data_IF_596545544580
#
_entry.id   IF_596545544580
#
_cell.length_a   1.000
_cell.length_b   1.000
_cell.length_c   1.000
_cell.angle_alpha   90.00
_cell.angle_beta   90.00
_cell.angle_gamma   90.00
#
_symmetry.space_group_name_H-M   'P 1'
#
loop_
_entity.id
_entity.type
_entity.pdbx_description
1 polymer ?
#
# COMPACT_ATOMS: atom_id res chain seq x y z
N UNK A 1 -26.36 -1.94 -16.26
CA UNK A 1 -25.88 -1.07 -15.15
C UNK A 1 -24.83 -1.37 -14.87
N UNK A 2 -23.83 -0.63 -14.86
CA UNK A 2 -22.49 -1.00 -14.75
C UNK A 2 -21.90 -1.25 -13.31
N UNK A 3 -20.71 -2.23 -12.80
CA UNK A 3 -20.47 -2.72 -11.93
C UNK A 3 -19.52 -2.04 -10.67
N UNK A 4 -20.75 -1.64 -9.71
CA UNK A 4 -20.25 -0.88 -8.64
C UNK A 4 -18.57 -1.95 -8.45
N UNK A 5 -17.75 -0.84 -8.60
CA UNK A 5 -15.88 -1.10 -8.01
C UNK A 5 -15.29 0.31 -7.82
N UNK A 6 -14.48 -0.16 -7.24
CA UNK A 6 -13.36 0.85 -6.74
C UNK A 6 -12.24 0.63 -7.99
N UNK A 7 -10.96 1.30 -7.97
CA UNK A 7 -9.87 1.17 -8.58
C UNK A 7 -8.88 0.40 -8.00
N UNK A 8 -9.13 -0.20 -6.23
CA UNK A 8 -8.16 -1.11 -5.94
C UNK A 8 -9.18 -2.25 -5.19
N UNK A 9 -9.58 -2.75 -5.57
CA UNK A 9 -10.40 -3.31 -4.63
C UNK A 9 -10.00 -5.37 -5.17
N UNK A 10 -9.00 -5.74 -4.70
CA UNK A 10 -8.76 -6.68 -5.23
C UNK A 10 -9.26 -7.75 -4.42
N UNK A 11 -10.53 -8.60 -4.40
CA UNK A 11 -10.90 -10.14 -3.60
C UNK A 11 -10.01 -10.97 -4.28
N UNK A 12 -9.31 -11.99 -3.24
CA UNK A 12 -8.33 -13.17 -3.90
C UNK A 12 -9.61 -13.78 -4.59
N UNK A 13 -9.96 -13.88 -6.15
CA UNK A 13 -10.56 -14.65 -6.82
C UNK A 13 -10.06 -16.45 -6.52
N UNK A 14 -11.34 -16.67 -6.57
CA UNK A 14 -11.29 -18.58 -5.94
C UNK A 14 -10.64 -19.34 -7.02
N UNK A 15 -9.83 -20.29 -7.27
CA UNK A 15 -9.05 -21.09 -8.19
C UNK A 15 -9.64 -22.07 -8.41
N UNK A 16 -10.44 -22.64 -9.14
CA UNK A 16 -10.73 -23.69 -9.16
C UNK A 16 -9.75 -24.57 -10.25
N UNK A 17 -9.28 -25.81 -9.71
CA UNK A 17 -8.40 -26.99 -10.18
C UNK A 17 -7.96 -27.40 -11.23
N UNK A 18 -7.14 -26.96 -11.82
CA UNK A 18 -6.56 -27.79 -13.16
C UNK A 18 -4.96 -27.63 -12.89
N UNK A 19 -4.61 -28.73 -13.22
CA UNK A 19 -3.59 -29.53 -12.72
C UNK A 19 -2.81 -30.02 -14.55
N UNK A 20 -1.70 -29.25 -14.51
CA UNK A 20 -0.74 -29.66 -15.09
C UNK A 20 1.00 -28.99 -15.04
N UNK A 21 2.07 -29.51 -15.00
CA UNK A 21 2.85 -29.24 -14.55
C UNK A 21 4.26 -28.09 -15.76
N UNK A 22 4.96 -27.23 -14.84
CA UNK A 22 6.50 -26.88 -15.56
C UNK A 22 7.25 -26.37 -14.56
N UNK A 23 8.30 -26.45 -14.53
CA UNK A 23 8.90 -25.98 -12.88
C UNK A 23 9.71 -24.71 -13.09
N UNK A 24 10.13 -23.54 -12.38
CA UNK A 24 10.71 -22.23 -12.33
C UNK A 24 11.67 -22.23 -12.31
N UNK A 25 12.20 -21.28 -13.25
CA UNK A 25 13.72 -20.86 -13.37
C UNK A 25 13.79 -19.31 -12.85
N UNK A 26 14.49 -18.92 -12.31
CA UNK A 26 15.22 -17.30 -12.36
C UNK A 26 14.39 -16.16 -12.03
N UNK A 27 15.03 -16.05 -10.44
CA UNK A 27 15.39 -14.61 -10.13
C UNK A 27 15.77 -13.60 -10.60
N UNK A 28 15.09 -12.95 -11.06
CA UNK A 28 15.07 -11.44 -11.38
C UNK A 28 15.06 -10.14 -10.15
N UNK A 29 16.06 -9.64 -10.28
CA UNK A 29 15.77 -8.29 -9.26
C UNK A 29 14.95 -7.61 -9.69
N UNK A 30 13.94 -7.06 -8.74
CA UNK A 30 12.91 -6.09 -9.15
C UNK A 30 13.31 -4.49 -9.81
N UNK A 31 13.61 -4.62 -10.82
CA UNK A 31 13.51 -2.69 -11.63
C UNK A 31 12.44 -2.40 -11.42
N UNK A 32 12.23 -0.86 -11.04
CA UNK A 32 10.78 0.39 -11.12
C UNK A 32 10.04 -0.57 -12.38
N UNK A 33 8.79 -0.17 -12.46
CA UNK A 33 7.92 -0.40 -13.99
C UNK A 33 8.09 1.11 -14.77
N UNK A 34 8.96 1.32 -15.39
CA UNK A 34 9.30 2.46 -16.38
C UNK A 34 7.89 2.46 -16.98
N UNK A 35 7.13 3.66 -17.27
CA UNK A 35 5.98 4.00 -18.27
C UNK A 35 6.75 4.67 -19.64
N UNK A 36 6.07 3.25 -20.48
CA UNK A 36 6.72 2.98 -21.71
C UNK A 36 5.86 3.99 -22.70
N UNK A 37 6.88 4.55 -23.33
CA UNK A 37 6.47 5.51 -24.58
C UNK A 37 5.66 4.41 -25.51
N UNK A 38 4.48 5.08 -25.68
CA UNK A 38 3.47 4.63 -26.64
C UNK A 38 3.43 5.21 -27.96
N UNK A 39 4.06 5.26 -28.95
CA UNK A 39 4.41 5.44 -30.86
C UNK A 39 3.37 6.08 -30.95
N UNK A 40 2.20 5.54 -30.58
CA UNK A 40 1.43 6.00 -31.72
C UNK A 40 0.39 7.15 -30.95
N UNK A 41 0.78 8.57 -31.48
CA UNK A 41 -0.33 10.06 -30.86
C UNK A 41 0.06 10.90 -29.87
N UNK A 42 1.91 11.37 -29.67
CA UNK A 42 1.97 12.40 -29.47
C UNK A 42 2.35 13.08 -30.38
N UNK A 43 1.35 13.74 -31.30
CA UNK A 43 1.91 14.54 -32.27
C UNK A 43 1.05 16.03 -31.29
N UNK A 44 1.46 16.36 -30.59
CA UNK A 44 2.08 17.82 -30.38
C UNK A 44 3.39 17.73 -29.40
N UNK A 45 4.16 18.38 -30.41
CA UNK A 45 5.61 18.74 -30.18
C UNK A 45 5.50 19.82 -29.19
N UNK A 46 5.30 19.13 -28.05
CA UNK A 46 5.99 20.35 -26.97
C UNK A 46 6.98 20.87 -27.01
N UNK A 47 7.80 21.94 -27.12
CA UNK A 47 8.85 22.69 -27.44
C UNK A 47 10.05 22.14 -26.50
N UNK A 48 11.07 22.44 -27.00
CA UNK A 48 12.45 22.33 -26.79
C UNK A 48 13.05 21.97 -25.25
N UNK A 49 12.10 20.84 -24.26
CA UNK A 49 12.24 20.56 -23.09
C UNK A 49 12.10 19.76 -23.00
N UNK A 50 13.03 19.17 -21.52
CA UNK A 50 12.42 17.07 -21.19
C UNK A 50 11.25 17.09 -20.69
N UNK A 51 10.73 16.29 -21.62
CA UNK A 51 10.00 15.55 -20.51
C UNK A 51 8.92 15.38 -19.73
N UNK A 52 8.39 15.65 -19.38
CA UNK A 52 7.52 15.11 -17.97
C UNK A 52 8.61 13.49 -17.30
N UNK A 53 8.84 12.74 -17.87
CA UNK A 53 8.74 11.25 -17.80
C UNK A 53 10.43 11.55 -17.78
N UNK A 54 11.21 12.25 -18.46
CA UNK A 54 12.30 12.34 -18.17
C UNK A 54 12.89 13.19 -16.38
N UNK A 55 11.97 13.87 -16.54
CA UNK A 55 12.24 14.66 -15.07
C UNK A 55 11.63 13.63 -13.54
N UNK A 56 10.92 13.30 -13.66
CA UNK A 56 10.33 12.03 -12.92
C UNK A 56 11.84 11.07 -12.77
N UNK A 57 12.44 10.90 -13.75
CA UNK A 57 13.00 10.01 -13.74
C UNK A 57 14.27 10.12 -13.04
N UNK A 58 14.73 12.11 -13.26
CA UNK A 58 15.78 12.51 -12.51
C UNK A 58 15.83 12.60 -11.12
N UNK A 59 13.93 12.40 -10.83
CA UNK A 59 13.88 12.47 -8.87
C UNK A 59 14.13 11.43 -8.64
N UNK A 60 13.90 10.23 -9.01
CA UNK A 60 13.79 8.70 -8.92
C UNK A 60 15.32 8.51 -8.68
N UNK A 61 16.59 8.71 -9.57
CA UNK A 61 17.96 8.77 -9.64
C UNK A 61 18.72 9.74 -8.64
N UNK A 62 17.99 11.14 -8.38
CA UNK A 62 18.53 11.58 -6.96
C UNK A 62 18.28 10.93 -5.67
N UNK A 63 16.90 10.68 -5.46
CA UNK A 63 16.42 9.88 -4.42
C UNK A 63 17.23 8.94 -4.22
N UNK A 64 17.65 7.76 -5.20
CA UNK A 64 18.87 6.34 -5.61
C UNK A 64 20.08 6.96 -5.12
N UNK A 65 20.61 8.59 -5.21
CA UNK A 65 21.94 8.60 -4.78
C UNK A 65 21.99 9.36 -3.21
N UNK A 66 20.91 9.94 -2.90
CA UNK A 66 20.79 10.32 -1.71
C UNK A 66 19.99 10.50 -1.01
N UNK A 67 19.69 9.23 0.04
CA UNK A 67 18.90 9.25 1.09
C UNK A 67 18.08 9.70 2.00
N UNK A 68 19.06 11.20 2.25
CA UNK A 68 18.67 12.25 2.88
C UNK A 68 18.19 13.21 1.78
N UNK A 69 18.04 13.21 0.52
CA UNK A 69 17.43 14.50 -0.42
C UNK A 69 15.99 14.89 -0.13
N UNK A 70 15.99 15.95 -0.22
CA UNK A 70 14.56 16.73 -0.17
C UNK A 70 14.61 16.97 -1.28
N UNK A 71 12.52 16.66 -1.93
CA UNK A 71 12.30 17.27 -2.86
C UNK A 71 11.52 18.73 -2.79
N UNK A 72 11.66 19.75 -3.71
CA UNK A 72 11.00 20.85 -4.05
C UNK A 72 10.55 21.08 -5.35
N UNK A 73 9.29 21.90 -5.56
CA UNK A 73 8.22 22.11 -6.80
C UNK A 73 7.94 20.74 -7.54
N UNK A 74 7.68 20.27 -6.69
CA UNK A 74 6.95 18.80 -7.48
C UNK A 74 5.84 19.12 -7.88
N UNK A 75 4.60 20.28 -7.43
CA UNK A 75 3.83 20.75 -7.64
C UNK A 75 3.90 21.28 -9.23
N UNK A 76 5.12 21.89 -9.09
CA UNK A 76 5.44 21.49 -11.00
C UNK A 76 5.13 20.79 -12.21
N UNK A 77 5.19 19.42 -11.71
CA UNK A 77 5.09 18.53 -12.43
C UNK A 77 3.62 18.24 -12.82
N UNK A 78 2.80 18.63 -12.24
CA UNK A 78 1.40 18.41 -12.63
C UNK A 78 0.97 19.55 -13.96
N UNK A 79 1.52 18.84 -14.68
CA UNK A 79 1.62 19.65 -15.86
C UNK A 79 0.71 18.41 -17.07
N UNK A 80 -0.22 19.30 -17.93
CA UNK A 80 -0.96 18.24 -19.13
C UNK A 80 -0.85 17.29 -19.88
N UNK A 81 1.02 17.14 -19.43
CA UNK A 81 1.65 15.97 -20.10
C UNK A 81 1.06 14.87 -18.77
N UNK A 82 1.76 15.09 -17.47
CA UNK A 82 1.40 14.14 -16.49
C UNK A 82 -0.12 13.64 -16.07
N UNK A 83 -0.81 14.78 -16.83
CA UNK A 83 -1.95 14.31 -16.29
C UNK A 83 -2.55 13.68 -17.53
N UNK A 84 -2.26 13.56 -18.73
CA UNK A 84 -2.43 12.58 -20.07
C UNK A 84 -2.19 11.34 -19.54
N UNK A 85 -0.98 10.95 -18.80
CA UNK A 85 -0.56 9.70 -18.49
C UNK A 85 -1.26 9.37 -17.21
N UNK A 86 -1.76 9.80 -16.34
CA UNK A 86 -2.65 9.50 -15.48
C UNK A 86 -4.05 9.42 -15.69
N UNK A 87 -4.16 9.53 -16.91
CA UNK A 87 -5.79 9.83 -17.02
C UNK A 87 -5.64 8.11 -17.72
N UNK A 88 -4.66 7.77 -18.90
CA UNK A 88 -4.42 6.34 -19.20
C UNK A 88 -4.25 5.31 -18.06
N UNK A 89 -4.01 5.79 -17.00
CA UNK A 89 -4.13 4.51 -16.67
C UNK A 89 -5.51 4.11 -15.31
N UNK A 90 -6.51 5.23 -15.57
CA UNK A 90 -7.64 5.10 -14.80
C UNK A 90 -8.51 4.14 -15.43
N UNK A 91 -8.91 3.61 -15.06
CA UNK A 91 -10.51 2.32 -15.70
C UNK A 91 -11.21 2.96 -15.87
N UNK A 92 -12.12 2.52 -16.43
CA UNK A 92 -12.91 2.79 -17.61
C UNK A 92 -14.36 2.16 -16.89
N UNK A 93 -14.50 1.51 -16.26
CA UNK A 93 -15.78 0.41 -16.02
C UNK A 93 -16.30 1.05 -14.12
N UNK A 94 -16.10 2.25 -13.95
CA UNK A 94 -16.10 2.80 -12.74
C UNK A 94 -17.30 3.77 -12.78
N UNK A 95 -18.18 3.80 -11.40
CA UNK A 95 -19.21 4.76 -11.29
C UNK A 95 -18.08 6.01 -11.03
N UNK A 96 -19.40 7.10 -12.06
CA UNK A 96 -19.03 8.27 -12.08
C UNK A 96 -18.85 8.85 -10.37
N UNK A 97 -18.07 9.97 -10.05
CA UNK A 97 -18.10 10.42 -8.68
C UNK A 97 -19.81 11.55 -8.17
N UNK A 98 -19.54 12.52 -7.31
CA UNK A 98 -20.92 12.80 -7.41
C UNK A 98 -21.33 14.34 -8.16
N UNK A 99 -20.28 14.59 -9.26
CA UNK A 99 -20.37 15.21 -10.86
C UNK A 99 -21.08 14.42 -11.69
N UNK A 100 -21.50 13.30 -11.62
CA UNK A 100 -21.82 11.89 -13.19
C UNK A 100 -21.58 11.98 -13.96
N UNK A 101 -20.26 12.15 -13.97
CA UNK A 101 -19.14 12.44 -15.20
C UNK A 101 -18.19 11.15 -15.12
N UNK A 102 -18.46 10.34 -16.32
CA UNK A 102 -17.85 8.88 -16.55
C UNK A 102 -16.25 9.36 -16.93
N UNK A 103 -15.68 8.65 -16.97
CA UNK A 103 -14.16 8.57 -18.18
C UNK A 103 -13.90 8.83 -19.03
N UNK A 104 -15.52 7.88 -19.91
CA UNK A 104 -15.66 8.11 -21.07
C UNK A 104 -16.35 9.59 -21.52
N UNK A 105 -16.91 9.84 -20.88
CA UNK A 105 -17.32 11.21 -21.48
C UNK A 105 -16.75 12.59 -21.25
N UNK A 106 -15.28 12.35 -20.09
CA UNK A 106 -14.45 13.24 -20.16
C UNK A 106 -13.43 12.84 -20.94
N UNK A 107 -13.03 12.00 -21.71
CA UNK A 107 -12.03 11.73 -22.48
C UNK A 107 -12.57 12.15 -23.84
N UNK A 108 -14.10 12.73 -24.20
CA UNK A 108 -14.81 13.77 -25.53
C UNK A 108 -14.09 14.66 -25.43
N UNK A 109 -13.61 15.23 -24.77
CA UNK A 109 -12.92 17.04 -24.56
C UNK A 109 -11.86 16.78 -24.06
N UNK A 110 -10.74 15.64 -23.81
CA UNK A 110 -9.39 15.25 -23.72
C UNK A 110 -8.65 16.65 -23.00
N UNK A 111 -8.29 17.18 -24.50
CA UNK A 111 -6.99 18.37 -24.46
C UNK A 111 -8.02 19.38 -23.64
N UNK A 112 -8.42 19.55 -23.94
CA UNK A 112 -9.60 20.79 -23.06
C UNK A 112 -9.65 20.87 -21.93
N UNK A 113 -10.37 19.59 -21.36
CA UNK A 113 -10.51 19.26 -19.78
C UNK A 113 -9.00 19.32 -19.23
N UNK A 114 -8.25 19.34 -19.73
CA UNK A 114 -6.85 19.07 -19.44
C UNK A 114 -5.92 20.27 -19.26
N UNK A 115 -6.23 20.74 -20.29
CA UNK A 115 -6.12 22.39 -20.35
C UNK A 115 -6.45 22.91 -18.86
N UNK A 116 -7.76 22.78 -18.83
CA UNK A 116 -8.63 24.21 -18.13
C UNK A 116 -8.11 23.20 -16.93
N UNK A 117 -7.74 21.49 -16.36
CA UNK A 117 -7.20 21.15 -15.05
C UNK A 117 -5.69 21.79 -14.58
N UNK A 118 -5.21 21.94 -15.53
CA UNK A 118 -3.71 21.95 -15.03
C UNK A 118 -3.67 23.99 -15.21
N UNK A 119 -4.29 24.90 -15.94
CA UNK A 119 -4.39 25.71 -15.27
C UNK A 119 -5.12 26.18 -14.12
N UNK A 120 -6.30 25.80 -13.69
CA UNK A 120 -6.99 25.61 -12.51
C UNK A 120 -5.70 24.99 -11.22
N UNK A 121 -5.15 23.88 -11.62
CA UNK A 121 -3.86 23.52 -10.40
C UNK A 121 -3.13 24.63 -10.18
N UNK A 122 -2.15 25.44 -11.62
CA UNK A 122 -1.11 26.29 -10.96
C UNK A 122 -1.85 27.37 -10.70
N UNK A 123 -3.11 27.89 -10.80
CA UNK A 123 -3.46 29.11 -10.34
C UNK A 123 -4.05 28.44 -8.63
N UNK A 124 -4.58 27.42 -8.60
CA UNK A 124 -4.43 26.86 -7.06
C UNK A 124 -5.95 27.01 -7.06
N UNK A 125 -6.81 27.38 -7.58
CA UNK A 125 -8.40 27.25 -7.84
C UNK A 125 -9.15 25.95 -7.95
N UNK A 126 -8.20 25.10 -8.20
CA UNK A 126 -9.11 23.06 -8.01
C UNK A 126 -9.11 23.40 -6.83
N UNK A 127 -10.10 22.30 -6.90
CA UNK A 127 -10.86 22.22 -5.32
C UNK A 127 -11.64 20.66 -5.48
N UNK A 128 -10.77 19.44 -4.67
CA UNK A 128 -11.19 18.37 -4.71
C UNK A 128 -12.53 18.58 -4.29
N UNK A 129 -13.67 17.52 -4.56
CA UNK A 129 -14.67 17.31 -4.18
C UNK A 129 -14.72 16.16 -3.15
N UNK A 130 -15.72 15.72 -2.34
CA UNK A 130 -16.15 15.29 -1.61
C UNK A 130 -16.33 13.84 -2.32
N UNK A 131 -15.66 12.57 -1.55
CA UNK A 131 -16.28 11.18 -2.50
C UNK A 131 -17.62 10.55 -2.09
N UNK A 132 -18.14 10.39 -3.23
CA UNK A 132 -19.48 10.28 -2.49
C UNK A 132 -19.26 8.85 -2.31
N UNK A 133 -20.08 8.70 -1.23
CA UNK A 133 -20.15 6.98 -0.33
C UNK A 133 -20.79 6.41 -0.98
N UNK A 134 -20.27 4.88 -1.15
CA UNK A 134 -21.59 3.72 -1.17
C UNK A 134 -20.86 2.40 -0.36
N UNK A 135 -21.85 2.05 0.29
CA UNK A 135 -21.92 0.60 0.92
C UNK A 135 -22.11 -0.27 0.03
N UNK A 136 -20.57 -1.43 0.13
CA UNK A 136 -20.85 -2.33 -0.58
C UNK A 136 -21.31 -3.89 0.24
N UNK A 137 -22.01 -4.12 0.08
CA UNK A 137 -22.58 -5.58 1.31
C UNK A 137 -20.90 -6.83 1.04
N UNK A 138 -20.83 -6.82 2.06
CA UNK A 138 -19.72 -7.91 2.36
C UNK A 138 -20.83 -9.42 2.67
N UNK A 139 -20.14 -10.38 2.11
CA UNK A 139 -20.95 -12.05 2.83
C UNK A 139 -20.88 -12.31 4.32
N UNK A 140 -20.50 -11.83 5.35
CA UNK A 140 -20.25 -11.34 6.20
C UNK A 140 -21.35 -10.46 7.27
N UNK A 141 -22.36 -10.39 6.13
CA UNK A 141 -23.49 -8.92 6.75
C UNK A 141 -22.86 -7.72 6.85
N UNK A 142 -21.78 -7.32 7.17
CA UNK A 142 -20.66 -6.38 7.53
C UNK A 142 -21.13 -5.52 6.08
N UNK A 143 -20.87 -4.29 5.74
CA UNK A 143 -20.60 -3.09 4.62
C UNK A 143 -18.88 -2.94 4.67
N UNK A 144 -18.87 -3.08 3.16
CA UNK A 144 -17.52 -1.78 3.42
C UNK A 144 -17.79 -0.46 2.44
N UNK A 145 -18.04 0.42 3.05
CA UNK A 145 -17.93 2.13 2.53
C UNK A 145 -16.98 2.27 1.39
N UNK A 146 -17.33 2.58 0.10
CA UNK A 146 -16.55 2.63 -1.21
C UNK A 146 -16.90 4.01 -1.21
N UNK A 147 -15.52 4.66 -1.17
CA UNK A 147 -15.38 6.27 -1.68
C UNK A 147 -15.37 6.68 -3.74
N UNK A 148 -16.70 6.45 -4.01
CA UNK A 148 -16.42 7.06 -5.94
C UNK A 148 -16.20 8.59 -5.92
N UNK A 149 -15.09 9.07 -6.20
CA UNK A 149 -14.52 10.48 -6.75
C UNK A 149 -14.67 10.55 -7.98
N UNK A 150 -14.73 11.89 -8.33
CA UNK A 150 -14.86 12.89 -9.49
C UNK A 150 -13.91 12.52 -10.27
N UNK A 151 -13.75 12.47 -11.76
CA UNK A 151 -12.95 12.12 -12.56
C UNK A 151 -11.51 12.70 -12.74
N UNK A 152 -11.85 14.01 -12.33
CA UNK A 152 -10.51 15.39 -12.14
C UNK A 152 -9.79 14.82 -10.98
N UNK A 153 -10.65 14.26 -9.94
CA UNK A 153 -10.43 14.06 -8.33
C UNK A 153 -9.22 12.62 -8.46
N UNK A 154 -9.71 11.92 -9.13
CA UNK A 154 -8.92 10.31 -9.56
C UNK A 154 -8.12 10.68 -10.32
N UNK A 155 -7.37 11.61 -11.29
CA UNK A 155 -6.63 12.41 -12.19
C UNK A 155 -5.77 12.78 -11.43
N UNK A 156 -5.58 13.82 -10.90
CA UNK A 156 -4.94 14.84 -10.04
C UNK A 156 -4.44 13.72 -9.03
N UNK A 157 -5.29 12.77 -8.02
CA UNK A 157 -4.73 12.12 -7.14
C UNK A 157 -3.49 10.98 -7.95
N UNK A 158 -4.06 10.02 -9.07
CA UNK A 158 -3.13 9.43 -9.84
C UNK A 158 -1.89 10.09 -10.43
N UNK A 159 -1.63 11.41 -10.99
CA UNK A 159 -0.76 12.17 -10.78
C UNK A 159 0.23 12.52 -10.00
N UNK A 160 -0.21 12.77 -8.49
CA UNK A 160 0.70 13.03 -7.33
C UNK A 160 1.02 11.95 -7.23
N UNK A 161 0.24 10.71 -6.77
CA UNK A 161 0.73 9.15 -6.81
C UNK A 161 1.81 9.26 -8.08
N UNK A 162 2.21 9.28 -8.93
CA UNK A 162 3.42 9.23 -10.19
C UNK A 162 4.17 9.64 -9.47
N UNK A 163 4.01 10.78 -9.27
CA UNK A 163 5.36 11.77 -8.71
C UNK A 163 5.70 11.71 -7.25
N UNK A 164 5.11 10.98 -6.28
CA UNK A 164 5.71 10.18 -5.02
C UNK A 164 6.08 8.86 -5.37
N UNK A 165 6.04 7.87 -6.16
CA UNK A 165 6.34 6.79 -6.69
C UNK A 165 7.48 7.15 -6.57
N UNK A 166 7.97 8.07 -7.07
CA UNK A 166 9.44 8.18 -7.68
C UNK A 166 10.50 8.59 -6.32
N UNK A 167 9.68 9.07 -5.20
CA UNK A 167 10.63 9.05 -4.64
C UNK A 167 10.58 7.92 -3.31
N UNK A 168 9.43 7.63 -3.15
CA UNK A 168 9.11 6.47 -1.83
C UNK A 168 8.86 5.47 -2.05
N UNK A 169 9.29 4.75 -3.68
CA UNK A 169 9.40 3.12 -4.22
C UNK A 169 10.58 3.20 -3.55
N UNK A 170 12.05 4.33 -3.58
CA UNK A 170 13.55 3.61 -3.73
C UNK A 170 13.36 3.95 -2.16
N UNK A 171 13.02 4.80 -1.31
CA UNK A 171 12.87 4.73 0.92
C UNK A 171 12.29 3.64 0.85
N UNK A 172 11.46 2.63 -0.03
CA UNK A 172 10.04 1.72 1.37
C UNK A 172 11.19 0.43 1.49
N UNK A 173 11.19 -0.02 2.59
CA UNK A 173 11.68 -1.14 2.57
C UNK A 173 11.59 -2.34 1.86
N UNK A 174 12.60 -3.47 1.94
CA UNK A 174 12.08 -4.80 1.08
C UNK A 174 10.87 -5.94 1.89
N UNK A 175 10.38 -5.60 2.92
CA UNK A 175 9.94 -6.06 4.03
C UNK A 175 8.50 -5.84 3.38
N UNK A 176 8.07 -4.78 2.72
CA UNK A 176 6.74 -3.70 2.08
C UNK A 176 6.48 -4.50 0.99
N UNK A 177 5.50 -4.84 1.11
CA UNK A 177 4.22 -5.49 -0.49
C UNK A 177 3.33 -4.83 -0.87
N UNK A 178 2.78 -4.47 -0.07
CA UNK A 178 1.18 -3.89 -0.14
C UNK A 178 1.06 -2.42 -0.94
N UNK A 179 -0.07 -2.56 -2.12
CA UNK A 179 -0.22 -1.44 -2.82
C UNK A 179 1.17 -1.07 -3.56
N UNK A 180 2.13 -1.66 -3.65
CA UNK A 180 3.52 -1.16 -4.72
C UNK A 180 4.08 -1.95 -6.00
N UNK A 181 4.08 -1.09 -7.24
CA UNK A 181 4.70 -1.04 -8.22
C UNK A 181 5.58 -2.77 -8.19
N UNK A 182 5.20 -3.94 -8.54
CA UNK A 182 6.18 -5.22 -8.97
C UNK A 182 6.20 -6.01 -7.90
N UNK A 183 5.19 -5.74 -6.66
CA UNK A 183 5.20 -6.50 -5.22
C UNK A 183 3.76 -6.75 -5.33
N UNK A 184 3.81 -7.84 -4.71
CA UNK A 184 2.58 -9.00 -4.35
C UNK A 184 1.95 -9.84 -3.24
N UNK A 185 1.05 -9.73 -2.67
CA UNK A 185 0.69 -10.70 -1.84
C UNK A 185 0.88 -12.12 -1.64
N UNK A 186 1.53 -12.78 -3.29
CA UNK A 186 2.32 -13.83 -3.40
C UNK A 186 3.79 -13.94 -3.08
N UNK A 187 4.60 -12.42 -3.06
CA UNK A 187 5.75 -12.69 -2.62
C UNK A 187 5.63 -12.58 -1.40
N UNK A 188 4.99 -11.43 -0.38
CA UNK A 188 5.05 -11.52 0.36
C UNK A 188 5.05 -13.13 1.46
N UNK A 189 3.98 -13.65 0.80
CA UNK A 189 3.82 -14.93 1.32
C UNK A 189 4.96 -16.09 0.72
N UNK A 190 5.61 -15.73 0.30
CA UNK A 190 7.04 -16.79 -0.31
C UNK A 190 8.18 -16.29 0.27
N UNK A 191 8.16 -15.20 0.52
CA UNK A 191 9.39 -14.46 1.80
C UNK A 191 9.22 -15.13 3.22
N UNK A 192 7.89 -15.45 3.50
CA UNK A 192 7.41 -15.20 4.50
C UNK A 192 7.76 -17.10 5.26
N UNK A 193 7.46 -17.86 3.36
CA UNK A 193 7.77 -19.41 3.65
C UNK A 193 8.53 -19.61 3.74
N UNK A 194 10.06 -18.44 3.10
CA UNK A 194 11.38 -19.27 3.40
C UNK A 194 12.17 -19.05 4.47
N UNK A 195 11.51 -17.40 5.09
CA UNK A 195 12.16 -17.36 6.15
C UNK A 195 11.78 -18.32 7.60
N UNK A 196 10.71 -18.68 7.43
CA UNK A 196 10.02 -19.95 8.69
C UNK A 196 10.48 -21.07 8.03
N UNK A 197 10.93 -21.52 7.13
CA UNK A 197 11.88 -22.41 6.74
C UNK A 197 12.90 -22.69 6.47
N UNK A 198 14.10 -21.68 6.61
CA UNK A 198 15.64 -21.71 6.58
C UNK A 198 16.35 -20.81 7.91
N UNK A 199 15.56 -20.10 8.42
CA UNK A 199 16.09 -19.38 9.29
C UNK A 199 15.58 -19.23 10.83
N UNK A 200 15.85 -19.45 12.02
CA UNK A 200 16.06 -19.45 13.12
C UNK A 200 14.60 -18.52 14.04
N UNK A 201 13.70 -18.96 12.89
CA UNK A 201 12.38 -18.66 13.66
C UNK A 201 11.37 -19.75 14.26
N UNK A 202 10.95 -19.31 15.74
CA UNK A 202 10.11 -19.99 16.52
C UNK A 202 9.14 -19.25 17.20
N UNK A 203 8.90 -17.94 16.86
CA UNK A 203 7.35 -16.83 17.25
C UNK A 203 7.18 -16.61 16.13
N UNK A 204 5.98 -16.40 15.93
CA UNK A 204 5.32 -15.75 14.86
C UNK A 204 4.23 -14.26 15.96
N UNK A 205 4.67 -12.98 15.87
CA UNK A 205 3.80 -12.20 16.38
C UNK A 205 3.28 -11.63 15.13
N UNK A 206 1.30 -11.85 15.40
CA UNK A 206 0.75 -11.39 14.35
C UNK A 206 0.45 -10.02 15.08
N UNK A 207 0.30 -8.69 14.14
CA UNK A 207 -0.14 -7.59 14.50
C UNK A 207 -0.95 -6.76 13.32
N UNK A 208 -2.24 -6.93 13.82
CA UNK A 208 -3.35 -6.34 12.71
C UNK A 208 -3.49 -4.55 13.44
N UNK A 209 -3.48 -3.31 12.92
CA UNK A 209 -3.57 -1.99 13.08
C UNK A 209 -5.41 -2.04 12.90
N UNK A 210 -5.82 -1.58 14.48
CA UNK A 210 -7.59 -1.70 14.53
C UNK A 210 -7.83 -0.39 13.89
N UNK A 211 -8.50 -0.92 12.74
CA UNK A 211 -8.81 0.55 11.28
C UNK A 211 -8.04 1.73 10.86
N UNK A 212 -7.01 1.22 10.91
CA UNK A 212 -6.32 1.47 9.78
C UNK A 212 -6.14 2.91 9.09
N UNK A 213 -6.95 2.70 8.07
CA UNK A 213 -7.49 3.72 7.05
C UNK A 213 -8.49 4.65 7.30
N UNK A 214 -9.01 4.46 8.53
CA UNK A 214 -9.86 4.99 9.25
C UNK A 214 -9.19 6.29 10.69
N UNK A 215 -8.41 5.98 11.14
CA UNK A 215 -7.83 6.75 12.14
C UNK A 215 -6.39 7.16 11.97
N UNK A 216 -5.49 7.32 10.61
CA UNK A 216 -4.48 8.26 10.13
C UNK A 216 -4.66 9.22 10.55
N UNK A 217 -4.16 9.42 11.73
CA UNK A 217 -3.69 10.89 11.37
C UNK A 217 -3.60 12.14 10.44
N UNK A 218 -4.24 12.76 10.29
CA UNK A 218 -3.78 13.81 8.77
C UNK A 218 -2.14 14.57 9.26
N UNK A 219 -2.29 15.66 10.56
CA UNK A 219 -1.16 16.22 10.64
C UNK A 219 0.42 15.26 10.84
N UNK A 220 0.16 14.09 11.34
CA UNK A 220 1.27 13.37 11.54
C UNK A 220 1.70 12.82 10.05
N UNK A 221 0.56 12.43 9.33
CA UNK A 221 0.61 12.27 7.96
C UNK A 221 1.64 13.03 7.03
N UNK A 222 1.04 14.13 7.11
CA UNK A 222 1.91 15.64 6.47
C UNK A 222 3.32 15.64 7.32
N UNK A 223 3.68 15.67 8.68
CA UNK A 223 4.67 15.56 8.77
C UNK A 223 5.65 15.18 8.65
N UNK A 224 5.03 13.19 8.43
CA UNK A 224 5.96 12.62 7.95
C UNK A 224 6.39 12.74 6.15
N UNK A 225 5.60 12.96 5.40
CA UNK A 225 5.68 13.44 4.27
C UNK A 225 6.76 14.52 3.97
N UNK A 226 6.73 15.83 5.31
CA UNK A 226 7.31 16.70 4.76
C UNK A 226 8.92 16.13 5.48
N UNK A 227 9.47 15.09 5.79
CA UNK A 227 10.41 14.40 5.96
C UNK A 227 11.58 14.56 4.16
N UNK A 228 10.84 14.13 3.64
CA UNK A 228 11.21 14.16 2.01
C UNK A 228 10.67 15.17 0.63
N UNK A 229 9.58 15.62 1.75
CA UNK A 229 8.88 16.65 0.28
C UNK A 229 8.68 18.00 1.03
N UNK A 230 9.65 18.79 0.40
CA UNK A 230 9.61 20.18 1.07
C UNK A 230 8.95 21.23 0.35
N UNK A 231 8.18 20.68 -0.51
CA UNK A 231 7.22 21.54 -1.45
C UNK A 231 5.96 21.88 -0.67
N UNK A 232 5.82 23.20 -0.22
CA UNK A 232 4.30 23.59 0.13
C UNK A 232 3.37 23.23 -1.04
N UNK A 233 3.04 23.65 -1.69
CA UNK A 233 2.01 23.44 -2.44
C UNK A 233 1.55 22.08 -2.93
N UNK A 234 2.62 21.11 -2.76
CA UNK A 234 2.41 19.42 -2.78
C UNK A 234 1.25 19.17 -1.63
N UNK A 235 2.44 19.53 -0.63
CA UNK A 235 1.61 18.86 0.95
C UNK A 235 0.40 20.05 1.09
N UNK A 236 -0.09 20.63 0.51
CA UNK A 236 -0.95 21.30 0.53
C UNK A 236 -2.21 20.79 -0.26
N UNK A 237 -1.60 20.52 -1.41
CA UNK A 237 -2.62 19.96 -2.41
C UNK A 237 -3.25 18.27 -1.58
N UNK A 238 -2.12 17.69 -0.95
CA UNK A 238 -2.35 15.70 -0.36
C UNK A 238 -3.66 16.37 0.72
N UNK A 239 -2.94 17.45 1.83
CA UNK A 239 -3.90 17.90 3.06
C UNK A 239 -5.75 18.18 2.57
N UNK A 240 -5.54 18.59 1.39
CA UNK A 240 -7.11 19.07 0.57
C UNK A 240 -7.81 17.89 0.13
N UNK A 241 -6.95 17.22 -0.14
CA UNK A 241 -7.34 15.46 -0.70
C UNK A 241 -8.11 14.61 0.99
N UNK A 242 -7.48 14.93 1.45
CA UNK A 242 -7.18 14.21 2.60
C UNK A 242 -9.14 14.61 3.97
N UNK A 243 -8.90 16.10 3.32
CA UNK A 243 -9.89 17.03 3.85
C UNK A 243 -11.26 17.04 3.25
N UNK A 244 -10.98 16.59 2.11
CA UNK A 244 -12.15 17.20 0.67
C UNK A 244 -13.62 16.56 1.18
N UNK A 245 -13.68 15.35 2.33
CA UNK A 245 -14.53 14.59 2.94
C UNK A 245 -14.95 13.98 2.15
N UNK A 246 -16.51 13.46 2.85
CA UNK A 246 -17.54 12.37 2.23
C UNK A 246 -18.58 12.84 2.15
N UNK A 247 -19.43 12.41 0.71
CA UNK A 247 -21.15 12.71 0.32
C UNK A 247 -21.90 11.49 1.17
N UNK A 248 -22.36 11.68 1.75
CA UNK A 248 -23.41 10.28 2.47
C UNK A 248 -25.12 10.91 2.12
N UNK A 249 -25.60 10.55 1.59
CA UNK A 249 -27.26 10.58 0.82
C UNK A 249 -27.81 12.45 1.35
N UNK A 250 -26.28 12.67 0.34
CA UNK A 250 -26.63 13.89 -0.29
C UNK A 250 -25.90 14.88 0.89
N UNK A 251 -25.69 14.74 2.18
CA UNK A 251 -25.17 15.42 3.33
C UNK A 251 -23.96 15.42 3.35
N UNK A 252 -22.73 16.62 3.26
CA UNK A 252 -21.42 16.62 3.33
C UNK A 252 -20.78 16.17 4.99
N UNK A 253 -20.24 15.54 4.88
CA UNK A 253 -19.28 14.57 6.41
C UNK A 253 -17.97 15.42 6.28
N UNK A 254 -17.14 16.10 6.85
CA UNK A 254 -15.79 16.42 6.96
C UNK A 254 -15.49 15.26 7.39
N UNK A 255 -13.65 15.26 7.05
CA UNK A 255 -13.20 13.94 7.57
C UNK A 255 -11.68 14.83 8.20
N UNK A 256 -11.52 14.34 9.57
CA UNK A 256 -11.34 15.47 10.33
C UNK A 256 -9.41 13.80 10.76
N UNK A 257 -9.40 12.94 10.21
CA UNK A 257 -8.61 11.28 10.27
C UNK A 257 -9.35 10.65 9.33
N UNK A 258 -8.09 9.66 9.41
CA UNK A 258 -8.18 8.62 8.28
C UNK A 258 -7.86 8.78 6.88
N UNK A 259 -7.81 8.04 5.40
CA UNK A 259 -7.11 8.07 4.45
C UNK A 259 -9.19 7.81 4.10
N UNK A 260 -9.36 8.56 2.80
CA UNK A 260 -10.85 8.39 1.88
C UNK A 260 -10.32 6.55 0.99
N UNK A 261 -10.71 5.97 1.83
CA UNK A 261 -10.90 4.44 0.80
C UNK A 261 -11.87 4.09 -0.30
N UNK A 262 -10.55 3.97 -1.35
CA UNK A 262 -11.34 4.46 -2.90
C UNK A 262 -10.07 5.23 -3.56
N UNK A 263 -9.84 6.04 -2.66
CA UNK A 263 -8.95 6.97 -3.61
C UNK A 263 -7.72 6.24 -4.09
N UNK A 264 -6.93 6.35 -5.31
CA UNK A 264 -5.80 6.03 -6.02
C UNK A 264 -4.67 6.40 -5.17
N UNK A 265 -4.63 7.51 -4.27
CA UNK A 265 -3.59 8.19 -3.52
C UNK A 265 -3.74 7.83 -2.02
N UNK A 266 -4.96 6.63 -1.34
CA UNK A 266 -4.81 6.52 -0.39
C UNK A 266 -3.79 5.17 0.35
N UNK A 267 -3.54 4.09 -0.82
CA UNK A 267 -2.75 3.12 -0.53
C UNK A 267 -1.23 3.70 -0.27
N UNK A 268 -0.86 4.64 -1.24
CA UNK A 268 0.56 5.09 -1.56
C UNK A 268 0.95 5.65 0.03
N UNK A 269 -0.01 7.18 0.29
CA UNK A 269 0.04 7.63 2.22
C UNK A 269 -0.35 6.55 3.47
N UNK A 270 -0.59 5.30 3.07
CA UNK A 270 -0.96 4.41 4.01
C UNK A 270 0.66 3.66 4.44
N UNK A 271 1.50 3.65 3.07
CA UNK A 271 2.07 3.00 2.99
C UNK A 271 3.74 3.88 3.42
N UNK A 272 3.32 5.58 3.33
CA UNK A 272 4.60 5.94 3.61
C UNK A 272 4.44 6.37 5.25
N UNK A 273 3.03 6.45 6.03
CA UNK A 273 2.68 5.98 7.25
C UNK A 273 3.69 5.30 7.77
N UNK A 274 3.05 3.79 7.67
CA UNK A 274 3.63 2.61 8.03
C UNK A 274 5.17 2.19 7.80
N UNK A 275 5.60 3.22 6.52
CA UNK A 275 7.09 2.80 6.53
C UNK A 275 7.98 3.64 7.48
N UNK A 276 7.79 5.04 8.02
CA UNK A 276 8.41 5.71 9.12
C UNK A 276 7.66 4.72 10.37
N UNK A 277 6.64 4.55 10.76
CA UNK A 277 6.18 4.28 12.00
C UNK A 277 6.37 3.03 12.34
N UNK A 278 6.49 1.87 11.21
CA UNK A 278 6.42 0.36 11.82
C UNK A 278 7.79 -0.14 10.94
N UNK A 279 8.18 0.11 9.29
CA UNK A 279 9.02 -0.82 8.62
C UNK A 279 10.46 0.07 9.21
N UNK A 280 10.57 1.12 8.91
CA UNK A 280 12.32 1.83 9.41
C UNK A 280 12.06 1.84 10.61
N UNK A 281 11.24 2.00 11.11
CA UNK A 281 11.73 1.67 13.01
C UNK A 281 12.13 0.05 13.45
N UNK A 282 11.17 -0.38 12.65
CA UNK A 282 11.30 -2.30 13.20
C UNK A 282 12.78 -2.49 12.29
N UNK A 283 13.67 -1.99 11.46
CA UNK A 283 15.12 -2.07 10.95
C UNK A 283 15.97 -1.62 11.36
N UNK A 284 15.83 -0.32 12.22
CA UNK A 284 16.67 0.47 12.35
C UNK A 284 16.82 0.40 13.77
N UNK A 285 15.49 0.65 14.76
CA UNK A 285 15.71 0.30 15.83
C UNK A 285 15.38 -1.12 16.53
N UNK A 286 14.18 -1.69 16.33
CA UNK A 286 14.08 -3.00 16.96
C UNK A 286 15.03 -3.89 16.47
N UNK A 287 15.29 -4.21 15.17
CA UNK A 287 15.88 -5.07 15.09
C UNK A 287 17.85 -5.22 15.82
N UNK A 288 18.18 -4.32 15.43
CA UNK A 288 19.60 -4.58 15.94
C UNK A 288 19.74 -4.64 17.38
N UNK A 289 18.60 -4.37 18.17
CA UNK A 289 18.40 -4.42 20.10
C UNK A 289 17.62 -5.99 20.37
N UNK A 290 17.25 -6.46 19.33
CA UNK A 290 17.50 -8.18 19.71
C UNK A 290 18.50 -9.25 19.98
N UNK A 291 17.83 -9.64 20.36
CA UNK A 291 19.29 -10.97 20.78
C UNK A 291 19.38 -12.10 19.42
N UNK A 292 18.18 -12.45 19.35
CA UNK A 292 17.82 -13.61 18.39
C UNK A 292 17.62 -13.02 16.87
N UNK A 293 17.51 -13.86 16.12
CA UNK A 293 17.10 -13.52 14.92
C UNK A 293 15.54 -12.86 14.56
N UNK A 294 15.30 -11.22 13.71
CA UNK A 294 14.12 -11.05 13.89
C UNK A 294 13.69 -10.19 12.52
N UNK A 295 12.47 -10.45 12.02
CA UNK A 295 12.03 -10.47 10.50
C UNK A 295 10.51 -9.85 10.58
N UNK A 296 10.35 -8.61 9.77
CA UNK A 296 8.95 -8.10 9.31
C UNK A 296 8.80 -8.51 7.85
N UNK A 297 7.51 -8.53 8.15
CA UNK A 297 6.66 -8.70 6.57
C UNK A 297 5.31 -8.20 6.74
N UNK A 298 5.01 -7.01 5.68
CA UNK A 298 4.09 -5.91 5.95
C UNK A 298 3.49 -6.06 4.36
N UNK A 299 2.23 -6.24 4.30
CA UNK A 299 1.51 -5.43 3.44
C UNK A 299 -0.04 -5.11 3.90
N UNK A 300 0.32 -4.01 3.13
CA UNK A 300 -0.33 -2.69 3.85
C UNK A 300 -0.76 -2.46 5.29
N UNK A 301 -1.41 -2.79 5.62
CA UNK A 301 -2.29 -2.97 7.14
C UNK A 301 -1.51 -3.87 7.91
N UNK A 302 -1.79 -5.00 7.44
CA UNK A 302 -1.20 -6.16 7.97
C UNK A 302 -0.34 -6.89 7.70
N UNK A 303 0.65 -6.92 9.59
CA UNK A 303 2.06 -7.34 9.55
C UNK A 303 2.03 -8.25 10.56
N UNK A 304 3.28 -9.43 9.71
CA UNK A 304 3.73 -10.09 10.54
C UNK A 304 5.37 -10.58 10.83
N UNK A 305 5.87 -10.23 12.68
CA UNK A 305 6.65 -10.19 13.00
C UNK A 305 7.54 -11.39 13.19
N UNK A 306 8.53 -11.82 12.71
CA UNK A 306 9.22 -13.12 12.93
C UNK A 306 10.34 -13.29 14.27
N UNK A 307 10.35 -14.02 15.14
CA UNK A 307 11.52 -13.78 16.41
C UNK A 307 12.01 -15.61 16.30
N UNK A 308 13.36 -15.28 16.55
CA UNK A 308 14.26 -16.75 17.33
C UNK A 308 13.89 -16.70 18.65
N UNK A 309 13.41 -15.69 19.49
CA UNK A 309 13.46 -15.83 20.90
C UNK A 309 12.10 -15.07 21.33
N UNK A 310 11.42 -15.79 22.28
CA UNK A 310 10.12 -15.15 23.00
C UNK A 310 10.45 -14.07 23.63
N UNK A 311 11.30 -13.72 24.38
CA UNK A 311 11.83 -12.63 24.89
C UNK A 311 11.93 -11.40 24.05
N UNK A 312 12.43 -11.80 23.05
CA UNK A 312 12.46 -10.83 21.52
C UNK A 312 11.03 -10.26 21.22
N UNK A 313 10.35 -11.44 21.27
CA UNK A 313 8.71 -10.98 20.44
C UNK A 313 7.98 -10.56 21.45
N UNK A 314 7.88 -10.93 23.27
CA UNK A 314 7.27 -10.32 23.59
C UNK A 314 7.86 -8.80 24.34
N UNK A 315 9.06 -8.52 24.35
CA UNK A 315 10.07 -7.13 24.32
C UNK A 315 9.18 -6.60 22.74
N UNK A 316 9.55 -6.89 21.45
CA UNK A 316 8.50 -6.06 20.71
C UNK A 316 6.90 -5.56 20.48
N UNK A 317 6.12 -6.82 21.06
CA UNK A 317 4.84 -6.27 21.68
C UNK A 317 4.67 -5.01 22.43
N UNK A 318 5.48 -5.29 23.30
CA UNK A 318 5.24 -4.04 24.54
C UNK A 318 5.63 -2.97 24.27
N UNK A 319 6.32 -3.12 23.33
CA UNK A 319 6.68 -1.69 22.83
C UNK A 319 6.41 -1.06 21.65
N UNK A 320 5.69 -2.21 20.27
CA UNK A 320 4.99 -1.72 19.48
C UNK A 320 3.74 -0.73 19.76
N UNK A 321 3.23 -1.42 21.11
CA UNK A 321 1.83 -0.54 21.79
C UNK A 321 1.88 1.16 21.70
N UNK A 322 2.76 1.47 22.32
CA UNK A 322 2.75 2.69 22.80
C UNK A 322 3.83 3.32 21.60
N UNK A 323 4.95 2.18 20.89
CA UNK A 323 4.82 3.32 19.05
C UNK A 323 3.90 3.51 18.57
N UNK A 324 3.06 2.71 18.30
CA UNK A 324 1.70 3.49 17.83
C UNK A 324 0.77 3.94 18.03
N UNK A 325 0.71 4.19 19.60
CA UNK A 325 0.00 5.29 20.19
C UNK A 325 0.65 6.64 19.93
N UNK A 326 2.23 6.69 19.91
CA UNK A 326 2.79 7.99 20.08
C UNK A 326 2.45 8.53 18.57
N UNK A 327 2.18 7.72 17.28
CA UNK A 327 1.67 8.17 16.23
C UNK A 327 -0.34 7.67 15.87
N UNK A 328 -0.61 8.22 17.11
CA UNK A 328 -2.23 8.09 16.94
C UNK A 328 -2.72 6.75 16.19
N UNK A 329 -2.13 5.26 16.42
CA UNK A 329 -2.83 4.48 15.67
C UNK A 329 -2.63 3.46 17.10
N UNK A 330 -4.00 2.31 16.87
CA UNK A 330 -4.30 1.60 17.95
C UNK A 330 -4.26 0.45 17.06
N UNK A 331 -3.56 -0.68 18.40
CA UNK A 331 -3.54 -2.58 17.43
C UNK A 331 -4.74 -3.05 18.16
N UNK A 332 -5.26 -3.91 17.52
CA UNK A 332 -6.03 -4.91 17.53
C UNK A 332 -5.88 -5.98 18.67
N UNK A 333 -6.02 -5.78 19.84
CA UNK A 333 -5.26 -6.49 20.71
C UNK A 333 -6.41 -7.59 21.02
N UNK A 334 -7.56 -8.09 20.28
CA UNK A 334 -8.20 -9.19 20.31
C UNK A 334 -7.29 -10.20 19.28
N UNK A 335 -7.06 -9.66 18.00
CA UNK A 335 -6.32 -10.32 16.95
C UNK A 335 -4.49 -10.56 16.93
N UNK A 336 -4.44 -9.67 17.71
CA UNK A 336 -2.95 -9.75 18.43
C UNK A 336 -2.19 -10.71 18.68
N UNK A 337 -1.73 -11.91 18.19
CA UNK A 337 -1.27 -13.26 18.59
C UNK A 337 0.43 -13.46 18.79
N UNK A 338 0.95 -13.86 19.90
CA UNK A 338 2.43 -14.70 20.07
C UNK A 338 2.14 -16.04 19.76
N UNK A 339 2.00 -16.80 18.76
CA UNK A 339 2.35 -17.91 18.51
C UNK A 339 3.86 -18.79 18.20
N UNK A 340 3.88 -19.62 19.17
CA UNK A 340 4.88 -20.46 19.05
C UNK A 340 5.11 -21.11 17.79
N UNK A 341 5.69 -20.72 16.71
CA UNK A 341 6.00 -21.41 15.60
C UNK A 341 7.20 -21.82 14.64
N UNK A 342 6.54 -22.46 13.87
CA UNK A 342 8.23 -23.04 12.92
C UNK A 342 8.28 -24.40 13.55
N UNK A 343 9.97 -24.77 12.74
CA UNK A 343 10.45 -26.40 12.45
C UNK A 343 10.78 -26.50 13.78
N UNK A 344 11.53 -25.11 14.82
CA UNK A 344 11.65 -25.92 16.20
C UNK A 344 10.67 -26.35 16.87
N UNK A 345 9.50 -25.13 17.46
CA UNK A 345 9.04 -25.07 17.72
C UNK A 345 8.11 -26.78 17.26
N UNK A 346 7.88 -26.98 16.33
CA UNK A 346 7.03 -28.57 15.45
C UNK A 346 7.72 -29.60 16.62
N UNK A 347 9.11 -29.79 16.75
CA UNK A 347 9.99 -30.51 16.82
C UNK A 347 10.19 -30.80 18.91
N UNK A 348 10.10 -29.75 18.86
CA UNK A 348 9.85 -30.09 20.41
C UNK A 348 8.00 -30.30 20.85
N UNK A 349 7.19 -30.14 20.43
CA UNK A 349 5.96 -30.25 20.63
C UNK A 349 5.74 -31.83 19.98
N UNK A 350 6.82 -32.35 19.20
CA UNK A 350 6.53 -33.73 19.18
C UNK A 350 7.41 -34.33 20.02
N UNK A 351 8.78 -33.58 21.10
CA UNK A 351 9.20 -34.23 21.79
C UNK A 351 8.27 -33.94 23.30
N UNK A 352 7.66 -33.38 23.68
CA UNK A 352 6.70 -32.92 24.70
C UNK A 352 5.29 -33.90 24.47
N UNK A 353 5.20 -34.31 23.36
CA UNK A 353 3.81 -34.75 23.12
C UNK A 353 2.68 -34.09 22.90
N UNK A 354 3.19 -32.90 22.38
CA UNK A 354 1.51 -32.01 22.83
C UNK A 354 1.24 -31.66 21.28
N UNK A 355 1.25 -32.37 20.36
CA UNK A 355 1.05 -32.55 18.82
C UNK A 355 1.75 -31.55 18.22
N UNK A 356 1.15 -31.08 17.47
CA UNK A 356 1.19 -30.05 16.27
C UNK A 356 1.11 -28.14 16.57
N UNK A 357 2.36 -27.58 16.92
CA UNK A 357 2.08 -26.05 16.69
C UNK A 357 0.54 -25.53 16.15
N UNK A 358 0.34 -24.55 16.76
CA UNK A 358 -1.03 -23.88 16.52
C UNK A 358 -0.52 -23.13 15.18
N UNK A 359 -1.65 -22.64 14.57
CA UNK A 359 -1.57 -21.82 13.44
C UNK A 359 -2.10 -20.58 13.16
N UNK A 360 -1.59 -19.73 12.20
CA UNK A 360 -1.94 -18.37 11.74
C UNK A 360 -2.55 -18.45 10.92
N UNK A 361 -2.96 -16.70 10.72
CA UNK A 361 -3.73 -16.47 9.55
C UNK A 361 -3.08 -15.29 8.78
N UNK A 362 -2.86 -15.62 7.60
CA UNK A 362 -2.05 -14.21 6.72
C UNK A 362 -2.52 -14.09 5.30
N UNK A 363 -2.73 -12.97 4.77
CA UNK A 363 -3.63 -13.04 3.92
C UNK A 363 -4.11 -13.77 2.77
N UNK A 364 -5.53 -14.21 3.73
CA UNK A 364 -6.35 -15.37 3.81
C UNK A 364 -5.59 -16.25 3.53
N UNK A 365 -5.11 -16.83 4.28
CA UNK A 365 -4.39 -18.03 4.17
C UNK A 365 -3.96 -18.59 6.09
N UNK A 366 -4.88 -19.73 6.16
CA UNK A 366 -4.35 -20.31 7.27
C UNK A 366 -3.16 -20.76 7.00
N UNK A 367 -1.82 -20.57 8.30
CA UNK A 367 -0.30 -21.51 8.14
C UNK A 367 -0.45 -22.24 8.88
N UNK A 368 -0.02 -23.39 8.91
CA UNK A 368 0.19 -24.65 9.72
C UNK A 368 1.70 -25.20 9.26
N UNK A 369 2.31 -26.22 10.11
CA UNK A 369 3.67 -26.91 10.28
C UNK A 369 3.53 -28.18 9.42
N UNK A 370 4.05 -28.27 8.46
CA UNK A 370 3.69 -29.47 7.78
C UNK A 370 5.33 -30.11 7.57
N UNK A 371 5.25 -31.23 6.97
CA UNK A 371 6.15 -32.12 6.17
C UNK A 371 5.83 -32.38 4.61
N UNK A 372 7.46 -31.97 4.29
CA UNK A 372 7.29 -32.87 2.63
C UNK A 372 7.25 -33.99 2.71
N UNK A 373 6.85 -34.38 1.11
CA UNK A 373 7.31 -35.87 1.13
C UNK A 373 8.53 -36.69 1.26
N UNK A 374 9.79 -36.06 1.50
CA UNK A 374 10.65 -36.17 1.47
C UNK A 374 11.13 -35.73 2.99
N UNK A 375 10.18 -36.12 4.07
CA UNK A 375 10.16 -36.32 5.50
C UNK A 375 10.87 -34.83 6.16
N UNK A 376 11.22 -33.49 5.54
CA UNK A 376 11.68 -32.67 5.55
C UNK A 376 10.42 -31.25 6.31
N UNK A 377 10.49 -30.44 6.88
CA UNK A 377 9.48 -29.29 7.52
C UNK A 377 9.46 -28.68 6.17
N UNK A 378 8.14 -28.10 6.28
CA UNK A 378 7.75 -27.28 5.07
C UNK A 378 6.65 -26.62 5.79
N UNK A 379 6.31 -25.39 5.45
CA UNK A 379 5.40 -24.34 5.68
C UNK A 379 3.89 -24.89 4.45
N UNK A 380 2.66 -25.32 5.43
CA UNK A 380 1.76 -25.30 4.57
C UNK A 380 0.41 -24.39 4.61
N UNK A 381 -0.34 -24.20 3.55
CA UNK A 381 -1.04 -23.24 3.58
C UNK A 381 -2.49 -24.17 3.07
N UNK A 382 -3.28 -23.42 3.83
CA UNK A 382 -5.06 -23.50 3.18
C UNK A 382 -5.87 -22.26 3.42
N UNK A 383 -6.94 -22.24 2.63
CA UNK A 383 -7.54 -20.68 2.73
C UNK A 383 -8.30 -20.87 4.14
N UNK A 384 -8.04 -19.72 4.09
CA UNK A 384 -8.97 -19.28 5.62
C UNK A 384 -10.19 -19.50 5.51
N UNK A 385 -10.93 -19.88 6.65
CA UNK A 385 -12.69 -19.68 6.74
C UNK A 385 -13.19 -18.98 6.49
#
# INVERSE_FOLDING_TARGET
MPPWKSDDGIVPLKLEDQSSGSKPGNAGAGKAVRPTRDPDRTSTVLGDGDSVLTRLDRITKRAERDHAATFNNLYSLLTRELLWYAFRKLKRDKAPGIDGVTVDHYEEKLQENLLDLETRLHRQSYRPHPSLRHDIPKGDGKTRPLGLACVEDKLVQRAVVMILEQIYEVDFCDTSYGFRPGRSCHQALSVLGEIIATKKVNWISDADIAGFFDHVCHERLVELLSTRIKDPRMLWLISRFLKAGVMIEGLRHDTDEGVPQGSSLSPLLANVYLHYVLDEWFEQDVRPRMQGEAYLIRYADDSIAAFELESDARRFQGVLVKRLARYSLQLAEEKTKLLRFGRFARRECQRLGEGSPKTFDFLGFTHYCGTSRAKRFKLKRRTAK
#
